data_IF_688893391134
#
_entry.id   IF_688893391134
#
_cell.length_a   1.000
_cell.length_b   1.000
_cell.length_c   1.000
_cell.angle_alpha   90.00
_cell.angle_beta   90.00
_cell.angle_gamma   90.00
#
_symmetry.space_group_name_H-M   'P 1'
#
loop_
_entity.id
_entity.type
_entity.pdbx_description
1 polymer ?
#
# COMPACT_ATOMS: atom_id res chain seq x y z
N UNK A 1 -15.65 7.20 -14.45
CA UNK A 1 -13.86 7.48 -13.94
C UNK A 1 -14.04 7.97 -12.18
N UNK A 2 -14.68 8.88 -12.22
CA UNK A 2 -14.25 10.13 -10.72
C UNK A 2 -14.95 8.87 -9.58
N UNK A 3 -16.05 7.85 -9.86
CA UNK A 3 -16.45 7.20 -8.69
C UNK A 3 -15.31 5.58 -8.74
N UNK A 4 -14.67 5.46 -9.69
CA UNK A 4 -13.80 4.05 -9.43
C UNK A 4 -12.91 5.07 -8.52
N UNK A 5 -12.34 6.10 -8.77
CA UNK A 5 -11.02 6.89 -8.53
C UNK A 5 -11.34 6.87 -7.44
N UNK A 6 -12.20 7.86 -6.59
CA UNK A 6 -12.30 8.06 -5.37
C UNK A 6 -13.12 7.28 -4.29
N UNK A 7 -13.93 6.07 -5.11
CA UNK A 7 -14.27 4.89 -3.75
C UNK A 7 -13.29 4.68 -2.98
N UNK A 8 -11.55 4.29 -3.17
CA UNK A 8 -10.75 4.06 -2.52
C UNK A 8 -10.90 5.17 -1.01
N UNK A 9 -10.64 5.83 -1.57
CA UNK A 9 -10.58 7.44 0.11
C UNK A 9 -11.89 6.65 0.81
N UNK A 10 -13.53 7.03 0.51
CA UNK A 10 -14.32 7.09 0.79
C UNK A 10 -14.27 5.75 1.49
N UNK A 11 -14.00 4.47 1.05
CA UNK A 11 -13.90 3.16 2.02
C UNK A 11 -12.87 2.80 2.76
N UNK A 12 -12.24 3.53 2.92
CA UNK A 12 -10.81 3.91 3.76
C UNK A 12 -11.38 4.53 4.88
N UNK A 13 -12.41 5.72 5.05
CA UNK A 13 -12.53 6.17 5.78
C UNK A 13 -13.73 5.56 6.82
N UNK A 14 -14.49 4.79 5.46
CA UNK A 14 -15.50 4.42 6.65
C UNK A 14 -14.66 3.32 7.64
N UNK A 15 -14.17 2.28 6.77
CA UNK A 15 -13.21 1.14 7.61
C UNK A 15 -12.44 1.85 8.61
N UNK A 16 -11.96 3.12 8.97
CA UNK A 16 -11.33 3.71 9.94
C UNK A 16 -12.07 4.30 10.87
N UNK A 17 -13.41 4.00 10.94
CA UNK A 17 -14.49 4.72 11.62
C UNK A 17 -15.05 3.38 12.56
N UNK A 18 -14.92 1.96 11.83
CA UNK A 18 -15.48 1.02 12.05
C UNK A 18 -14.73 0.70 13.73
N UNK A 19 -15.39 0.58 14.79
CA UNK A 19 -14.74 -0.15 15.73
C UNK A 19 -16.16 -1.11 16.87
N UNK A 20 -15.89 -2.40 17.44
CA UNK A 20 -16.78 -2.83 18.32
C UNK A 20 -16.38 -2.85 20.21
N UNK A 21 -17.22 -3.62 20.54
CA UNK A 21 -16.52 -3.85 21.99
C UNK A 21 -15.74 -4.88 21.84
N UNK A 22 -14.20 -4.87 23.00
CA UNK A 22 -13.49 -5.59 22.62
C UNK A 22 -13.78 -6.67 23.27
N UNK A 23 -14.27 -7.04 24.13
CA UNK A 23 -15.29 -8.66 24.55
C UNK A 23 -15.74 -9.12 23.32
N UNK A 24 -15.95 -8.94 22.27
CA UNK A 24 -16.12 -9.89 21.20
C UNK A 24 -15.11 -10.22 20.39
N UNK A 25 -13.67 -10.06 20.80
CA UNK A 25 -12.62 -10.45 20.32
C UNK A 25 -11.88 -10.81 21.89
N UNK A 26 -12.67 -11.63 22.90
CA UNK A 26 -11.70 -12.07 23.94
C UNK A 26 -10.91 -10.81 24.60
N UNK A 27 -11.38 -9.65 24.59
CA UNK A 27 -10.81 -8.69 24.93
C UNK A 27 -11.39 -8.18 26.32
N UNK A 28 -11.47 -7.10 26.74
CA UNK A 28 -11.90 -6.44 28.66
C UNK A 28 -13.26 -6.13 27.69
N UNK A 29 -14.55 -6.27 28.42
CA UNK A 29 -15.67 -5.45 28.48
C UNK A 29 -15.89 -3.87 28.23
N UNK A 30 -14.45 -3.26 28.61
CA UNK A 30 -15.06 -1.64 28.60
C UNK A 30 -14.13 -0.94 27.67
N UNK A 31 -13.82 -1.70 26.57
CA UNK A 31 -12.43 -1.53 26.03
C UNK A 31 -13.83 -1.63 24.64
N UNK A 32 -13.41 -0.83 23.31
CA UNK A 32 -13.62 -0.59 22.17
C UNK A 32 -12.56 -1.07 21.07
N UNK A 33 -12.61 -2.56 20.32
CA UNK A 33 -11.26 -2.75 19.47
C UNK A 33 -11.99 -1.84 17.74
N UNK A 34 -11.09 -1.27 17.63
CA UNK A 34 -10.77 -0.61 16.65
C UNK A 34 -10.51 -1.29 14.72
N UNK A 35 -10.80 -0.87 13.74
CA UNK A 35 -10.78 -1.44 12.70
C UNK A 35 -9.07 -1.81 12.64
N UNK A 36 -8.49 -2.79 12.51
CA UNK A 36 -7.01 -3.09 12.25
C UNK A 36 -6.40 -2.37 10.94
N UNK A 37 -5.56 -1.43 11.47
CA UNK A 37 -4.77 -0.50 10.17
C UNK A 37 -4.04 -1.39 9.40
N UNK A 38 -3.47 -3.05 9.57
CA UNK A 38 -3.82 -4.14 8.74
C UNK A 38 -4.35 -4.36 7.80
N UNK A 39 -5.53 -4.30 8.17
CA UNK A 39 -6.46 -4.90 7.69
C UNK A 39 -6.80 -3.22 6.47
N UNK A 40 -7.31 -2.28 6.79
CA UNK A 40 -7.48 -1.06 5.90
C UNK A 40 -6.39 -0.80 4.85
N UNK A 41 -5.09 -1.84 5.25
CA UNK A 41 -4.34 -1.23 4.54
C UNK A 41 -3.97 -2.32 3.30
N UNK A 42 -4.35 -3.64 3.65
CA UNK A 42 -5.27 -4.81 2.85
C UNK A 42 -5.88 -3.97 2.10
N UNK A 43 -7.38 -3.69 1.93
CA UNK A 43 -8.65 -3.15 1.51
C UNK A 43 -8.14 -2.33 0.71
N UNK A 44 -7.01 -0.75 1.07
CA UNK A 44 -6.37 -0.05 0.03
C UNK A 44 -5.98 -0.62 -1.05
N UNK A 45 -4.67 -1.59 -0.74
CA UNK A 45 -4.25 -2.23 -1.53
C UNK A 45 -5.14 -3.12 -2.65
N UNK A 46 -5.94 -3.55 -2.50
CA UNK A 46 -7.56 -4.44 -2.90
C UNK A 46 -8.04 -3.39 -4.18
N UNK A 47 -8.19 -2.34 -3.37
CA UNK A 47 -9.43 -1.67 -4.40
C UNK A 47 -8.30 -0.66 -5.23
N UNK A 48 -7.28 -0.39 -4.74
CA UNK A 48 -6.52 0.38 -5.99
C UNK A 48 -6.25 -0.79 -6.90
N UNK A 49 -6.03 -1.78 -6.91
CA UNK A 49 -5.46 -3.13 -7.95
C UNK A 49 -6.95 -3.28 -8.86
N UNK A 50 -7.59 -3.10 -7.80
CA UNK A 50 -9.20 -3.43 -8.94
C UNK A 50 -9.59 -2.18 -9.64
N UNK A 51 -9.11 -1.01 -9.20
CA UNK A 51 -9.33 0.35 -10.03
C UNK A 51 -8.35 0.63 -11.02
N UNK A 52 -7.54 0.03 -10.78
CA UNK A 52 -6.00 0.07 -12.09
C UNK A 52 -6.22 -0.59 -12.85
N UNK A 53 -7.11 -2.01 -12.82
CA UNK A 53 -7.46 -3.30 -13.71
C UNK A 53 -8.76 -2.61 -14.45
N UNK A 54 -9.58 -1.60 -13.60
CA UNK A 54 -10.90 -1.08 -14.46
C UNK A 54 -10.41 -0.28 -15.57
N UNK A 55 -9.47 0.85 -15.06
CA UNK A 55 -9.32 1.82 -15.87
C UNK A 55 -8.23 1.45 -16.62
N UNK A 56 -7.62 0.57 -16.51
CA UNK A 56 -6.92 -0.34 -17.77
C UNK A 56 -7.68 -0.83 -18.99
N UNK A 57 -9.16 -1.59 -18.84
CA UNK A 57 -9.79 -2.16 -19.39
C UNK A 57 -10.43 -1.09 -20.02
N UNK A 58 -10.79 -0.23 -19.39
CA UNK A 58 -11.31 1.17 -19.62
C UNK A 58 -11.20 1.83 -21.08
N UNK A 59 -9.90 1.95 -20.60
CA UNK A 59 -8.94 2.83 -21.60
C UNK A 59 -8.12 2.20 -22.64
N UNK A 60 -8.34 0.19 -23.00
CA UNK A 60 -7.77 -0.04 -24.04
C UNK A 60 -6.42 -0.66 -23.63
N UNK A 61 -5.86 -0.29 -22.47
CA UNK A 61 -4.12 -0.38 -22.04
C UNK A 61 -3.61 -2.03 -22.72
N UNK A 62 -2.36 -2.07 -23.30
CA UNK A 62 -1.85 -2.95 -23.97
C UNK A 62 -1.17 -2.13 -24.56
N UNK A 63 -0.23 -3.05 -25.58
CA UNK A 63 1.05 -2.89 -26.20
C UNK A 63 1.03 -1.79 -27.51
N UNK A 64 -0.36 -1.64 -28.03
CA UNK A 64 -0.78 -0.28 -28.79
C UNK A 64 -0.80 0.91 -28.03
N UNK A 65 -1.04 1.01 -26.71
CA UNK A 65 -0.63 2.35 -25.80
C UNK A 65 1.18 2.31 -25.68
N UNK A 66 1.69 1.55 -25.50
CA UNK A 66 3.00 1.75 -24.91
C UNK A 66 3.85 1.55 -25.51
N UNK A 67 4.00 0.95 -26.95
CA UNK A 67 4.54 0.47 -27.86
C UNK A 67 5.58 1.84 -28.71
N UNK A 68 4.51 2.83 -28.95
CA UNK A 68 4.83 3.98 -29.57
C UNK A 68 5.85 4.44 -28.61
N UNK A 69 5.57 4.64 -27.10
CA UNK A 69 6.56 5.28 -26.32
C UNK A 69 7.77 5.15 -26.84
N UNK A 70 8.33 3.43 -26.53
CA UNK A 70 9.05 2.83 -27.10
C UNK A 70 9.38 3.35 -28.39
N UNK A 71 8.92 3.36 -29.73
CA UNK A 71 9.29 3.95 -31.28
C UNK A 71 9.76 5.31 -30.94
N UNK A 72 9.40 6.08 -30.22
CA UNK A 72 9.43 7.21 -30.19
C UNK A 72 11.04 7.85 -29.50
N UNK A 73 11.43 7.13 -28.77
CA UNK A 73 12.06 7.28 -27.78
C UNK A 73 13.29 6.61 -29.01
N UNK A 74 13.41 5.21 -29.59
CA UNK A 74 14.18 4.83 -30.66
C UNK A 74 14.45 5.78 -31.98
N UNK A 75 13.26 7.00 -32.27
CA UNK A 75 13.45 7.74 -33.40
C UNK A 75 14.24 8.67 -32.62
N UNK A 76 14.11 9.43 -32.17
CA UNK A 76 14.56 10.53 -31.33
C UNK A 76 16.27 10.20 -30.85
N UNK A 77 16.76 8.73 -30.24
CA UNK A 77 17.96 8.52 -30.35
C UNK A 77 18.40 8.61 -31.79
N UNK A 78 17.86 8.04 -32.72
CA UNK A 78 18.04 8.05 -34.51
C UNK A 78 18.20 9.10 -34.90
N UNK A 79 17.80 10.44 -34.43
CA UNK A 79 17.76 11.69 -34.99
C UNK A 79 19.28 12.14 -34.73
N UNK A 80 19.59 11.77 -33.27
CA UNK A 80 20.40 12.25 -32.84
C UNK A 80 22.01 11.71 -33.07
N UNK A 81 21.85 10.70 -33.49
CA UNK A 81 22.74 9.41 -33.64
C UNK A 81 22.42 8.37 -34.65
N UNK A 82 22.81 9.04 -36.40
CA UNK A 82 22.19 8.12 -36.89
C UNK A 82 22.97 6.91 -37.61
N UNK A 83 23.83 6.63 -36.90
CA UNK A 83 24.58 5.16 -36.76
C UNK A 83 24.05 4.39 -35.98
N UNK A 84 23.02 4.79 -34.78
CA UNK A 84 22.32 3.90 -34.21
C UNK A 84 21.42 2.97 -34.59
N UNK A 85 22.14 1.56 -34.63
CA UNK A 85 20.90 0.51 -34.96
C UNK A 85 20.67 -0.25 -34.05
N UNK A 86 19.04 0.01 -33.68
CA UNK A 86 18.06 -0.73 -32.52
C UNK A 86 18.35 -2.03 -32.78
N UNK A 87 18.87 -2.87 -31.48
CA UNK A 87 19.10 -4.46 -31.68
C UNK A 87 17.23 -4.85 -30.84
N UNK A 88 16.90 -5.66 -32.18
CA UNK A 88 15.30 -6.09 -32.51
C UNK A 88 14.96 -6.42 -30.76
N UNK A 89 15.76 -7.08 -30.10
CA UNK A 89 15.71 -8.29 -29.48
C UNK A 89 15.59 -7.17 -28.05
N UNK A 90 16.56 -6.38 -27.62
CA UNK A 90 16.98 -5.48 -26.72
C UNK A 90 15.54 -4.69 -26.39
N UNK A 91 15.07 -4.28 -28.01
CA UNK A 91 13.41 -3.39 -28.35
C UNK A 91 12.41 -4.13 -27.97
N UNK A 92 12.00 -5.36 -28.32
CA UNK A 92 11.24 -5.81 -27.63
C UNK A 92 10.59 -5.98 -26.20
N UNK A 93 11.68 -6.64 -25.21
CA UNK A 93 12.27 -6.42 -24.21
C UNK A 93 12.16 -5.48 -22.96
N UNK A 94 12.33 -3.92 -24.04
CA UNK A 94 12.09 -2.87 -23.67
C UNK A 94 10.26 -2.37 -23.23
N UNK A 95 9.91 -3.33 -24.59
CA UNK A 95 8.82 -3.01 -24.67
C UNK A 95 7.74 -3.79 -23.81
N UNK A 96 8.21 -4.77 -23.74
CA UNK A 96 7.58 -5.91 -23.03
C UNK A 96 7.61 -4.91 -21.00
N UNK A 97 8.96 -4.43 -20.61
CA UNK A 97 9.07 -4.20 -19.64
C UNK A 97 8.30 -2.86 -19.13
N UNK A 98 8.38 -1.54 -20.39
CA UNK A 98 7.26 -0.73 -20.32
C UNK A 98 5.96 -1.39 -19.98
N UNK A 99 5.57 -2.07 -20.75
CA UNK A 99 4.09 -2.42 -20.50
C UNK A 99 3.34 -3.10 -19.13
N UNK A 100 4.46 -3.51 -18.65
CA UNK A 100 4.57 -4.49 -17.22
C UNK A 100 4.59 -3.30 -16.16
N UNK A 101 5.82 -2.56 -16.26
CA UNK A 101 5.84 -1.48 -14.81
C UNK A 101 5.01 -0.57 -14.73
N UNK A 102 4.48 0.01 -15.58
CA UNK A 102 3.58 0.96 -16.02
C UNK A 102 2.21 0.59 -15.33
N UNK A 103 1.63 -0.45 -15.46
CA UNK A 103 0.79 -0.28 -13.98
C UNK A 103 1.32 -0.91 -12.87
N UNK A 104 1.83 -1.51 -12.69
CA UNK A 104 2.78 -1.91 -11.41
C UNK A 104 2.95 -0.17 -10.38
N UNK A 105 3.95 0.29 -11.32
CA UNK A 105 4.19 2.06 -10.77
C UNK A 105 2.94 2.88 -10.69
N UNK A 106 1.87 2.65 -11.38
CA UNK A 106 0.38 3.44 -10.95
C UNK A 106 0.33 3.33 -9.79
N UNK A 107 -0.15 1.88 -9.88
CA UNK A 107 -0.46 1.35 -8.69
C UNK A 107 -0.26 1.16 -7.18
N UNK A 108 1.18 1.25 -7.16
CA UNK A 108 1.79 1.37 -6.09
C UNK A 108 2.12 2.96 -5.36
N UNK A 109 2.48 3.70 -6.74
CA UNK A 109 2.04 5.59 -6.19
C UNK A 109 0.92 6.03 -5.65
N UNK A 110 -0.41 4.96 -5.97
CA UNK A 110 -1.60 5.28 -5.70
C UNK A 110 -2.05 4.53 -4.44
N UNK A 111 -1.36 3.59 -4.43
CA UNK A 111 -1.59 3.03 -3.15
C UNK A 111 -0.58 4.37 -1.80
N UNK A 112 0.09 4.37 -2.36
CA UNK A 112 1.14 5.05 -1.14
C UNK A 112 0.48 6.68 -1.39
N UNK A 113 -0.04 7.96 -2.28
CA UNK A 113 -0.69 8.55 -2.49
C UNK A 113 -1.98 8.56 -1.40
N UNK A 114 -2.94 7.67 -1.38
CA UNK A 114 -3.86 7.41 -0.48
C UNK A 114 -3.32 7.27 0.98
N UNK A 115 -2.67 6.13 1.30
CA UNK A 115 -2.06 5.81 2.39
C UNK A 115 -1.89 7.45 3.08
N UNK A 116 -0.81 8.04 2.17
CA UNK A 116 -0.51 9.23 3.00
C UNK A 116 -1.71 10.51 3.19
N UNK A 117 -2.73 10.33 2.40
CA UNK A 117 -3.82 11.51 2.27
C UNK A 117 -4.38 10.75 3.43
N UNK A 118 -4.86 9.25 3.75
CA UNK A 118 -5.09 8.90 4.97
C UNK A 118 -4.55 9.26 6.28
N UNK A 119 -2.95 9.47 6.28
CA UNK A 119 -2.30 9.83 7.53
C UNK A 119 -2.51 10.99 7.51
N UNK A 120 -2.95 11.97 6.47
CA UNK A 120 -2.63 13.21 7.02
C UNK A 120 -4.59 13.89 7.25
N UNK A 121 -5.27 12.83 7.01
CA UNK A 121 -6.59 13.25 7.32
C UNK A 121 -6.75 12.67 8.43
N UNK A 122 -6.42 11.53 9.42
CA UNK A 122 -6.77 11.20 10.81
C UNK A 122 -6.11 12.73 11.74
N UNK A 123 -4.75 13.32 10.86
CA UNK A 123 -4.41 14.02 12.07
C UNK A 123 -5.05 15.12 11.80
N UNK A 124 -6.16 15.84 10.86
CA UNK A 124 -6.32 17.26 10.59
C UNK A 124 -7.75 16.90 11.66
N UNK A 125 -8.26 15.68 11.32
CA UNK A 125 -9.84 15.25 12.04
C UNK A 125 -9.31 15.02 13.05
N UNK A 126 -8.90 14.60 14.03
CA UNK A 126 -8.21 14.53 15.51
C UNK A 126 -7.70 15.99 15.76
N UNK A 127 -7.37 17.09 15.43
CA UNK A 127 -6.73 18.12 15.57
C UNK A 127 -8.26 19.18 15.47
N UNK A 128 -8.90 18.33 14.71
CA UNK A 128 -10.25 19.49 15.02
C UNK A 128 -11.50 19.33 15.83
N UNK A 129 -11.00 18.15 16.93
CA UNK A 129 -11.63 17.53 18.27
C UNK A 129 -12.96 16.72 17.32
N UNK A 130 -12.71 16.18 16.43
CA UNK A 130 -13.85 15.25 15.68
C UNK A 130 -13.33 13.91 15.51
N UNK A 131 -12.21 13.70 15.99
CA UNK A 131 -11.39 12.38 16.29
C UNK A 131 -11.87 11.18 16.51
N UNK A 132 -12.51 10.16 16.25
CA UNK A 132 -13.11 9.13 17.25
C UNK A 132 -12.26 8.08 17.54
N UNK A 133 -11.63 8.04 16.88
CA UNK A 133 -9.86 7.06 16.16
C UNK A 133 -8.95 7.39 17.10
N UNK A 134 -8.65 6.50 18.35
CA UNK A 134 -7.45 7.19 19.04
C UNK A 134 -6.11 7.54 17.73
N UNK A 135 -4.97 7.94 18.24
CA UNK A 135 -4.12 8.25 17.45
C UNK A 135 -2.99 6.96 17.97
N UNK A 136 -3.07 6.02 16.45
CA UNK A 136 -2.19 4.94 17.01
C UNK A 136 -0.26 5.35 16.57
N UNK A 137 0.53 4.91 17.07
CA UNK A 137 1.85 5.09 16.22
C UNK A 137 2.61 4.08 15.19
N UNK A 138 1.88 4.95 14.37
CA UNK A 138 2.16 4.43 12.61
C UNK A 138 3.65 3.29 12.48
N UNK A 139 4.62 3.80 12.81
CA UNK A 139 6.06 2.91 13.21
C UNK A 139 5.86 1.48 13.49
N UNK A 140 4.80 1.44 14.89
CA UNK A 140 4.78 -0.13 15.67
C UNK A 140 3.44 -0.48 15.23
N UNK A 141 2.41 0.20 14.50
CA UNK A 141 1.11 -0.62 14.75
C UNK A 141 0.96 -0.94 12.91
N UNK A 142 0.92 -0.36 11.80
CA UNK A 142 1.36 -0.52 10.18
C UNK A 142 2.12 -1.49 9.74
N UNK A 143 1.66 -2.60 9.93
CA UNK A 143 1.82 -3.80 9.28
C UNK A 143 1.01 -4.44 8.39
N UNK A 144 1.42 -5.74 7.22
CA UNK A 144 0.97 -5.95 6.04
C UNK A 144 -0.12 -7.18 6.96
N UNK A 145 -1.62 -7.19 6.15
CA UNK A 145 -2.02 -8.51 6.69
C UNK A 145 -1.75 -9.42 6.25
N UNK A 146 -1.53 -10.82 7.41
CA UNK A 146 -0.77 -12.15 6.77
C UNK A 146 -1.07 -12.82 5.46
N UNK A 147 -2.18 -12.58 5.27
CA UNK A 147 -3.32 -12.27 3.60
C UNK A 147 -2.38 -12.15 2.55
N UNK A 148 -2.06 -10.97 2.73
CA UNK A 148 -1.25 -9.87 1.48
C UNK A 148 -0.08 -10.56 0.82
N UNK A 149 0.44 -11.95 2.04
CA UNK A 149 1.39 -12.45 1.07
C UNK A 149 1.02 -13.33 0.11
N UNK A 150 0.05 -14.15 0.29
CA UNK A 150 -0.67 -15.05 -0.66
C UNK A 150 -1.13 -14.27 -1.93
N UNK A 151 -1.69 -13.32 -1.56
CA UNK A 151 -2.19 -12.50 -2.77
C UNK A 151 -0.87 -12.17 -3.69
N UNK A 152 0.22 -11.36 -3.01
CA UNK A 152 1.26 -10.69 -3.74
C UNK A 152 1.71 -11.83 -4.93
N UNK A 153 2.49 -13.01 -3.67
CA UNK A 153 2.66 -14.56 -4.44
C UNK A 153 1.51 -14.81 -5.84
N UNK A 154 0.51 -15.12 -5.34
CA UNK A 154 -0.38 -15.06 -6.78
C UNK A 154 0.01 -14.11 -7.27
N UNK A 155 0.44 -12.64 -7.44
CA UNK A 155 0.62 -11.27 -8.57
C UNK A 155 1.64 -12.28 -9.42
N UNK A 156 2.83 -12.36 -8.44
CA UNK A 156 3.92 -12.43 -9.08
C UNK A 156 4.14 -14.09 -10.05
N UNK A 157 3.19 -14.92 -8.80
CA UNK A 157 3.24 -16.22 -10.36
C UNK A 157 2.39 -15.90 -11.69
N UNK A 158 1.26 -15.16 -11.43
CA UNK A 158 0.60 -14.05 -12.73
C UNK A 158 1.70 -13.99 -13.41
N UNK A 159 2.34 -13.18 -13.16
CA UNK A 159 3.75 -12.45 -14.08
C UNK A 159 4.22 -13.14 -15.30
N UNK A 160 3.99 -14.41 -14.83
CA UNK A 160 5.52 -15.54 -16.09
C UNK A 160 3.93 -16.39 -17.06
N UNK A 161 2.67 -15.96 -16.64
CA UNK A 161 1.86 -16.81 -17.82
C UNK A 161 1.84 -15.44 -18.82
N UNK A 162 2.39 -14.22 -19.11
CA UNK A 162 2.43 -13.73 -20.48
C UNK A 162 0.80 -12.26 -20.56
N UNK A 163 0.64 -11.70 -21.78
CA UNK A 163 -0.89 -11.07 -21.68
C UNK A 163 -1.50 -10.37 -20.41
N UNK A 164 -2.86 -11.11 -20.59
CA UNK A 164 -3.30 -10.14 -19.64
C UNK A 164 -3.28 -10.79 -18.34
N UNK A 165 -3.62 -12.16 -17.86
CA UNK A 165 -2.61 -12.54 -16.49
C UNK A 165 -1.33 -11.93 -16.13
N UNK A 166 -0.40 -11.67 -16.97
CA UNK A 166 0.93 -10.59 -16.71
C UNK A 166 0.55 -9.22 -16.17
N UNK A 167 -0.17 -8.71 -17.33
CA UNK A 167 -0.72 -7.45 -16.51
C UNK A 167 -1.39 -7.02 -15.43
N UNK A 168 -2.19 -7.94 -14.63
CA UNK A 168 -2.37 -8.57 -13.54
C UNK A 168 -1.92 -8.78 -12.62
N UNK A 169 -1.02 -9.24 -12.86
CA UNK A 169 0.32 -9.53 -11.56
C UNK A 169 0.46 -8.35 -11.25
N UNK A 170 1.33 -7.45 -12.23
CA UNK A 170 2.17 -6.72 -12.63
C UNK A 170 1.58 -5.63 -11.71
N UNK A 171 -0.33 -5.12 -11.69
CA UNK A 171 -0.59 -4.60 -11.08
C UNK A 171 -0.64 -4.85 -9.20
N UNK A 172 -0.99 -6.42 -9.22
CA UNK A 172 -0.96 -6.55 -7.89
C UNK A 172 0.13 -6.34 -7.16
N UNK A 173 1.53 -7.18 -7.95
CA UNK A 173 2.85 -6.60 -7.39
C UNK A 173 3.21 -5.18 -6.93
N UNK A 174 2.78 -4.17 -7.84
CA UNK A 174 2.91 -2.56 -7.40
C UNK A 174 2.20 -2.57 -6.48
N UNK A 175 0.76 -2.92 -6.52
CA UNK A 175 -0.01 -2.07 -5.51
C UNK A 175 0.17 -2.93 -4.22
N UNK A 176 0.29 -4.37 -3.93
CA UNK A 176 1.14 -4.94 -2.21
C UNK A 176 2.17 -4.75 -2.05
N UNK A 177 2.94 -4.58 -3.41
CA UNK A 177 4.32 -4.25 -3.14
C UNK A 177 5.12 -3.16 -2.60
N UNK A 178 3.94 -2.45 -2.85
CA UNK A 178 4.11 -0.47 -2.27
C UNK A 178 3.38 -0.66 -0.39
N UNK A 179 1.88 -1.78 -0.20
CA UNK A 179 1.87 -1.59 0.51
C UNK A 179 3.11 -3.06 2.12
N UNK A 180 3.87 -3.59 0.90
CA UNK A 180 4.94 -4.33 2.18
C UNK A 180 5.84 -3.28 2.36
N UNK A 181 6.19 -2.11 1.09
CA UNK A 181 7.24 -1.32 1.68
C UNK A 181 7.03 -0.33 2.19
N UNK A 182 5.57 0.16 2.80
CA UNK A 182 5.08 1.07 3.84
C UNK A 182 5.51 -0.20 5.00
N UNK A 183 4.90 -0.98 5.22
CA UNK A 183 5.10 -1.92 6.50
C UNK A 183 6.54 -1.96 6.55
N UNK A 184 7.30 -2.01 5.55
CA UNK A 184 8.82 -2.45 5.62
C UNK A 184 9.52 -0.56 6.35
N UNK A 185 9.43 0.17 5.65
CA UNK A 185 9.44 1.08 6.17
C UNK A 185 9.11 1.81 7.69
N UNK A 186 7.23 1.05 7.89
CA UNK A 186 7.40 1.87 9.66
C UNK A 186 8.03 0.44 10.40
N UNK A 187 8.43 -0.42 10.37
CA UNK A 187 9.57 -1.06 10.81
C UNK A 187 10.52 -0.65 11.13
N UNK A 188 11.18 -0.26 10.05
CA UNK A 188 12.28 0.44 9.77
C UNK A 188 12.48 1.69 11.03
N UNK A 189 11.39 2.38 11.02
CA UNK A 189 11.05 3.52 11.77
C UNK A 189 11.16 3.28 13.40
N UNK A 190 10.63 1.74 13.49
CA UNK A 190 10.39 1.62 14.94
C UNK A 190 11.67 0.79 15.15
N UNK A 191 12.46 -0.08 14.06
CA UNK A 191 13.82 -0.47 14.93
C UNK A 191 14.38 0.58 15.03
N UNK A 192 14.56 1.58 14.70
CA UNK A 192 15.19 2.30 14.79
C UNK A 192 15.14 3.98 15.79
N UNK A 193 13.84 3.79 16.40
CA UNK A 193 13.65 4.53 17.61
C UNK A 193 15.21 4.48 18.54
N UNK A 194 15.13 5.48 19.55
CA UNK A 194 15.87 5.85 20.19
C UNK A 194 17.84 5.39 19.86
N UNK A 195 17.93 5.77 18.90
CA UNK A 195 19.35 5.20 17.97
C UNK A 195 19.54 6.72 17.35
N UNK A 196 20.91 7.11 17.55
CA UNK A 196 21.50 8.40 17.29
C UNK A 196 22.20 8.66 15.74
N UNK A 197 22.04 7.15 15.50
CA UNK A 197 22.08 7.24 13.72
C UNK A 197 20.45 7.40 13.19
N UNK A 198 20.05 7.42 13.98
CA UNK A 198 18.46 7.09 13.30
C UNK A 198 18.47 8.03 11.83
N UNK A 199 18.82 9.38 12.17
CA UNK A 199 18.21 10.08 11.04
C UNK A 199 18.92 10.54 9.58
N UNK A 200 20.50 9.91 9.90
CA UNK A 200 20.63 9.72 8.68
C UNK A 200 20.66 8.61 8.06
N UNK A 201 20.44 6.96 8.44
CA UNK A 201 19.98 6.22 8.24
C UNK A 201 19.12 6.01 7.30
N UNK A 202 17.78 6.33 7.93
CA UNK A 202 16.59 6.61 7.66
C UNK A 202 16.78 7.77 5.93
N UNK A 203 17.13 8.65 6.57
CA UNK A 203 16.90 9.53 4.98
C UNK A 203 17.97 8.71 3.76
N UNK A 204 19.04 7.94 3.77
CA UNK A 204 19.30 7.20 3.11
C UNK A 204 19.00 5.94 2.72
N UNK A 205 18.16 5.08 3.71
CA UNK A 205 17.10 4.53 3.07
C UNK A 205 16.22 4.26 2.45
N UNK A 206 15.51 5.78 2.52
CA UNK A 206 14.52 6.58 1.59
C UNK A 206 14.94 6.63 0.21
N UNK A 207 16.25 7.37 0.11
CA UNK A 207 16.63 7.92 -1.25
C UNK A 207 17.83 6.78 -1.42
N UNK A 208 17.79 5.80 -1.25
CA UNK A 208 18.77 4.33 -1.66
C UNK A 208 17.23 3.47 -2.39
N UNK A 209 16.21 3.83 -1.39
CA UNK A 209 15.08 2.69 -1.96
C UNK A 209 14.07 3.27 -3.05
N UNK A 210 14.36 4.78 -3.02
CA UNK A 210 13.92 5.32 -4.62
C UNK A 210 14.96 5.65 -5.65
N UNK A 211 15.93 5.63 -5.45
CA UNK A 211 16.95 5.87 -6.55
C UNK A 211 17.50 4.18 -6.73
N UNK A 212 17.10 3.46 -6.21
CA UNK A 212 18.20 1.73 -6.73
C UNK A 212 16.94 0.92 -6.38
N UNK A 213 16.97 -0.58 -7.08
CA UNK A 213 16.15 -1.16 -6.81
C UNK A 213 16.57 -2.71 -5.78
N UNK A 214 17.68 -2.32 -5.18
CA UNK A 214 18.07 -3.36 -4.30
C UNK A 214 17.60 -2.73 -2.73
N UNK A 215 18.15 -1.73 -2.38
CA UNK A 215 17.49 -1.35 -0.99
C UNK A 215 15.85 -1.09 -1.10
N UNK A 216 15.05 -1.19 -2.28
CA UNK A 216 14.23 -1.07 -2.09
C UNK A 216 13.54 -2.78 -1.62
N UNK A 217 14.22 -3.63 -1.94
CA UNK A 217 14.02 -4.75 -2.16
C UNK A 217 14.10 -5.28 -0.51
N UNK A 218 14.99 -4.75 0.13
CA UNK A 218 15.20 -5.18 1.31
C UNK A 218 14.35 -4.55 2.29
N UNK A 219 13.52 -3.27 1.45
CA UNK A 219 12.96 -2.56 2.71
C UNK A 219 11.38 -3.83 2.31
N UNK A 220 11.37 -3.87 1.40
CA UNK A 220 9.89 -4.90 0.95
C UNK A 220 9.80 -6.22 1.69
N UNK A 221 11.15 -7.20 2.15
CA UNK A 221 11.64 -8.02 2.15
C UNK A 221 11.30 -7.99 4.00
N UNK A 222 11.47 -6.68 4.71
CA UNK A 222 11.48 -5.95 5.92
C UNK A 222 10.26 -6.22 6.11
N UNK A 223 9.13 -5.51 5.30
CA UNK A 223 7.29 -5.52 5.05
C UNK A 223 6.88 -7.19 5.41
N UNK A 224 8.05 -7.89 4.43
CA UNK A 224 7.29 -9.25 4.33
C UNK A 224 7.26 -10.58 5.26
N UNK A 225 8.22 -9.63 6.73
CA UNK A 225 8.76 -10.78 7.38
C UNK A 225 8.09 -10.13 8.70
N UNK A 226 7.43 -9.15 8.32
CA UNK A 226 6.93 -8.37 9.77
C UNK A 226 5.27 -8.08 9.54
N UNK A 227 4.46 -9.38 9.08
CA UNK A 227 2.98 -9.28 9.03
C UNK A 227 2.63 -9.97 10.35
N UNK A 228 1.67 -8.85 10.76
CA UNK A 228 0.89 -8.64 12.10
C UNK A 228 -0.27 -7.98 11.68
N UNK A 229 -1.43 -8.14 12.75
CA UNK A 229 -2.62 -7.71 12.85
C UNK A 229 -2.57 -6.71 14.19
N UNK A 230 -2.55 -5.75 14.34
CA UNK A 230 -2.64 -4.47 15.73
C UNK A 230 -4.06 -4.34 16.01
N UNK A 231 -4.54 -4.69 16.81
CA UNK A 231 -5.97 -3.66 17.43
C UNK A 231 -5.71 -2.42 17.96
N UNK A 232 -5.90 -1.46 17.81
CA UNK A 232 -6.11 -0.27 18.75
C UNK A 232 -7.36 -0.61 19.59
N UNK A 233 -7.50 -0.24 21.03
CA UNK A 233 -8.74 -0.09 21.76
C UNK A 233 -8.75 0.96 23.00
N UNK A 234 -9.81 1.69 22.47
CA UNK A 234 -9.90 2.73 23.08
C UNK A 234 -11.16 2.33 24.85
N UNK A 235 -11.40 3.27 25.93
CA UNK A 235 -12.19 3.37 26.73
C UNK A 235 -13.25 3.15 25.93
N UNK A 236 -14.61 2.38 26.37
CA UNK A 236 -16.15 2.72 26.42
C UNK A 236 -16.51 3.51 27.02
N UNK A 237 -17.74 4.95 26.39
CA UNK A 237 -17.96 5.81 27.25
C UNK A 237 -18.54 5.59 28.37
N UNK A 238 -19.07 4.15 29.07
CA UNK A 238 -19.78 3.67 29.86
C UNK A 238 -19.19 2.58 30.66
N UNK A 239 -17.93 2.91 30.45
CA UNK A 239 -16.08 2.41 31.24
C UNK A 239 -16.31 3.11 33.23
N UNK A 240 -16.48 4.18 33.70
CA UNK A 240 -16.91 4.70 34.45
C UNK A 240 -18.17 4.74 35.19
N UNK A 241 -18.84 4.22 34.39
CA UNK A 241 -20.23 3.61 35.52
C UNK A 241 -20.35 3.10 36.32
N UNK A 242 -20.34 3.40 37.68
CA UNK A 242 -20.13 2.14 38.31
C UNK A 242 -21.25 1.20 38.21
N UNK A 243 -20.82 -0.33 37.64
CA UNK A 243 -21.85 -1.31 37.87
C UNK A 243 -22.46 -1.29 39.28
N UNK A 244 -24.01 -1.34 39.18
CA UNK A 244 -24.96 -1.68 39.82
C UNK A 244 -24.89 -3.14 40.35
N UNK A 245 -24.19 -3.35 41.67
CA UNK A 245 -24.29 -4.87 41.91
C UNK A 245 -25.26 -5.25 42.48
N UNK A 246 -25.56 -6.02 41.18
CA UNK A 246 -26.96 -7.20 41.55
C UNK A 246 -26.94 -7.57 43.05
N UNK A 247 -27.52 -6.77 44.10
CA UNK A 247 -28.02 -7.74 45.55
C UNK A 247 -29.37 -8.18 45.45
N UNK A 248 -29.10 -9.34 44.99
CA UNK A 248 -30.60 -10.20 44.86
C UNK A 248 -30.77 -10.68 46.40
N UNK A 249 -31.02 -10.04 47.46
CA UNK A 249 -31.59 -10.89 48.28
C UNK A 249 -32.77 -11.48 47.98
#
# INVERSE_FOLDING_TARGET
>A
MTLVTLLPAGWLSHLANLARPASELGGPDHLLAWYPLSDILLHLCGLVTFAVIVIGVMIGYGPDITDPIVDLLITSVKQQQPEFMPDPAATAQTKSLILLMLPALQGGMWVTMLFAAYYFAVRIVAASGRGLRPREDIPSSLRMNRNSIFVFLAGLAACFFGGVPALIGATVIGTFGAGFMLSGFASLHFRTRGKDWRLPALILCYLASMLMLLPALLILVLGLGDTRKAIALTPTKDADTPKQSDTKI
#
